data_IF_005330595956
#
_entry.id   IF_005330595956
#
_cell.length_a   1.000
_cell.length_b   1.000
_cell.length_c   1.000
_cell.angle_alpha   90.00
_cell.angle_beta   90.00
_cell.angle_gamma   90.00
#
_symmetry.space_group_name_H-M   'P 1'
#
loop_
_entity.id
_entity.type
_entity.pdbx_description
1 polymer ?
#
# COMPACT_ATOMS: atom_id res chain seq x y z
N UNK A 1 -19.34 -4.55 -15.33
CA UNK A 1 -18.55 -4.27 -16.64
C UNK A 1 -19.61 -4.76 -17.43
N UNK A 2 -19.44 -4.09 -18.79
CA UNK A 2 -20.80 -4.97 -19.89
C UNK A 2 -19.78 -5.90 -20.44
N UNK A 3 -18.39 -5.64 -20.34
CA UNK A 3 -17.55 -6.77 -21.02
C UNK A 3 -16.80 -7.63 -20.71
N UNK A 4 -17.02 -8.52 -19.02
CA UNK A 4 -16.97 -9.28 -18.49
C UNK A 4 -15.43 -9.78 -18.91
N UNK A 5 -15.85 -10.74 -20.64
CA UNK A 5 -14.67 -11.72 -20.70
C UNK A 5 -13.51 -10.43 -21.26
N UNK A 6 -14.01 -9.63 -21.90
CA UNK A 6 -12.28 -8.60 -22.40
C UNK A 6 -12.03 -7.83 -21.47
N UNK A 7 -12.77 -7.59 -20.49
CA UNK A 7 -11.98 -6.78 -18.79
C UNK A 7 -11.22 -7.96 -18.11
N UNK A 8 -11.57 -9.26 -18.10
CA UNK A 8 -10.59 -11.09 -17.72
C UNK A 8 -9.69 -11.03 -18.69
N UNK A 9 -9.35 -10.64 -20.02
CA UNK A 9 -8.65 -11.14 -20.64
C UNK A 9 -7.56 -10.21 -20.31
N UNK A 10 -7.79 -8.81 -20.45
CA UNK A 10 -6.94 -7.74 -20.40
C UNK A 10 -6.16 -7.74 -19.38
N UNK A 11 -6.86 -8.08 -18.14
CA UNK A 11 -6.40 -8.68 -16.62
C UNK A 11 -5.73 -9.68 -16.72
N UNK A 12 -5.81 -11.01 -17.23
CA UNK A 12 -4.64 -12.04 -17.19
C UNK A 12 -3.85 -11.32 -18.48
N UNK A 13 -3.89 -10.71 -19.54
CA UNK A 13 -2.42 -9.57 -20.31
C UNK A 13 -1.45 -9.65 -19.21
N UNK A 14 -1.77 -8.40 -18.50
CA UNK A 14 -1.55 -7.54 -17.75
C UNK A 14 -0.70 -8.57 -16.39
N UNK A 15 -1.22 -9.40 -15.81
CA UNK A 15 -0.12 -10.02 -14.74
C UNK A 15 0.51 -11.49 -15.88
N UNK A 16 1.04 -10.78 -16.92
CA UNK A 16 2.13 -11.93 -17.59
C UNK A 16 3.29 -11.33 -17.29
N UNK A 17 4.13 -12.01 -16.75
CA UNK A 17 5.78 -11.78 -16.82
C UNK A 17 6.42 -10.65 -17.49
N UNK A 18 6.15 -10.91 -18.67
CA UNK A 18 6.99 -10.16 -19.69
C UNK A 18 5.97 -8.36 -19.47
N UNK A 19 4.91 -8.33 -19.73
CA UNK A 19 4.01 -7.00 -19.66
C UNK A 19 4.41 -6.32 -18.08
N UNK A 20 4.66 -7.27 -17.02
CA UNK A 20 4.77 -6.41 -15.84
C UNK A 20 6.30 -5.99 -15.61
N UNK A 21 7.53 -6.86 -16.26
CA UNK A 21 8.71 -6.31 -16.44
C UNK A 21 9.17 -5.23 -17.74
N UNK A 22 8.28 -5.11 -18.52
CA UNK A 22 8.40 -4.06 -19.80
C UNK A 22 7.70 -2.99 -18.67
N UNK A 23 6.47 -2.84 -18.23
CA UNK A 23 6.36 -1.88 -17.20
C UNK A 23 6.90 -0.68 -16.50
N UNK A 24 7.02 -1.94 -15.58
CA UNK A 24 8.32 -1.56 -14.07
C UNK A 24 9.91 -0.97 -14.93
N UNK A 25 10.26 -1.51 -15.87
CA UNK A 25 11.63 -0.88 -16.71
C UNK A 25 11.35 0.54 -16.97
N UNK A 26 9.77 1.47 -17.22
CA UNK A 26 9.33 2.62 -16.83
C UNK A 26 8.72 3.11 -15.91
N UNK A 27 8.22 2.81 -14.95
CA UNK A 27 7.74 2.95 -13.91
C UNK A 27 8.33 2.85 -12.66
N UNK A 28 9.50 1.85 -12.50
CA UNK A 28 10.18 2.14 -11.40
C UNK A 28 8.80 1.04 -10.46
N UNK A 29 8.00 0.74 -10.70
CA UNK A 29 7.40 -0.02 -9.89
C UNK A 29 8.11 -1.57 -9.89
N UNK A 30 7.28 -2.33 -8.34
CA UNK A 30 7.63 -3.96 -8.55
C UNK A 30 6.57 -4.67 -8.70
N UNK A 31 7.10 -5.97 -9.36
CA UNK A 31 6.51 -6.93 -10.39
C UNK A 31 5.46 -7.68 -9.18
N UNK A 32 3.87 -7.36 -9.40
CA UNK A 32 2.75 -7.76 -8.54
C UNK A 32 3.38 -9.53 -8.63
N UNK A 33 3.29 -10.29 -9.45
CA UNK A 33 3.37 -11.67 -9.52
C UNK A 33 5.00 -12.18 -8.56
N UNK A 34 4.95 -12.95 -8.59
CA UNK A 34 6.40 -14.27 -8.22
C UNK A 34 6.87 -14.38 -9.34
N UNK A 35 6.30 -15.02 -10.43
CA UNK A 35 7.03 -15.47 -11.96
C UNK A 35 8.30 -14.13 -12.09
N UNK A 36 7.21 -12.97 -12.31
CA UNK A 36 7.97 -11.57 -12.95
C UNK A 36 9.31 -11.20 -12.02
N UNK A 37 9.59 -11.43 -10.45
CA UNK A 37 10.70 -11.17 -9.68
C UNK A 37 11.81 -12.26 -10.30
N UNK A 38 11.73 -13.22 -10.52
CA UNK A 38 12.44 -14.18 -11.40
C UNK A 38 13.59 -13.81 -12.34
N UNK A 39 12.55 -13.09 -13.43
CA UNK A 39 13.41 -12.30 -14.44
C UNK A 39 14.77 -11.62 -14.09
N UNK A 40 15.89 -11.76 -14.92
CA UNK A 40 17.25 -11.35 -14.36
C UNK A 40 16.90 -9.75 -14.38
N UNK A 41 15.88 -8.90 -14.84
CA UNK A 41 15.91 -7.54 -14.66
C UNK A 41 15.69 -6.99 -13.27
N UNK A 42 14.78 -7.91 -12.60
CA UNK A 42 14.38 -7.82 -11.03
C UNK A 42 15.10 -8.83 -10.28
N UNK A 43 15.71 -9.58 -10.50
CA UNK A 43 16.17 -10.70 -9.47
C UNK A 43 17.71 -10.78 -9.82
N UNK A 44 18.75 -9.53 -10.84
CA UNK A 44 19.87 -9.58 -10.46
C UNK A 44 20.51 -8.03 -10.40
N UNK A 45 18.84 -7.51 -10.25
CA UNK A 45 19.26 -5.94 -10.09
C UNK A 45 19.03 -5.46 -8.63
N UNK A 46 20.48 -5.22 -8.00
CA UNK A 46 20.21 -4.76 -6.31
C UNK A 46 19.37 -3.70 -5.41
N UNK A 47 18.19 -3.06 -6.29
CA UNK A 47 17.61 -1.82 -6.38
C UNK A 47 16.42 -2.84 -5.79
N UNK A 48 15.84 -3.66 -6.49
CA UNK A 48 14.90 -4.75 -6.64
C UNK A 48 15.35 -5.51 -5.47
N UNK A 49 16.67 -6.30 -5.10
CA UNK A 49 16.44 -7.01 -4.37
C UNK A 49 16.42 -6.48 -2.71
N UNK A 50 16.47 -5.36 -2.74
CA UNK A 50 16.25 -4.75 -1.25
C UNK A 50 14.52 -4.54 -0.83
N UNK A 51 13.95 -4.69 -1.81
CA UNK A 51 12.27 -4.48 -1.50
C UNK A 51 11.88 -5.84 -1.51
N UNK A 52 12.50 -6.78 -2.46
CA UNK A 52 12.15 -8.55 -1.80
C UNK A 52 12.74 -8.97 -0.77
N UNK A 53 13.52 -8.29 0.03
CA UNK A 53 14.48 -8.49 1.19
C UNK A 53 13.50 -7.98 2.53
N UNK A 54 12.89 -6.88 2.30
CA UNK A 54 11.99 -6.11 3.24
C UNK A 54 10.95 -7.54 3.92
N UNK A 55 11.09 -7.75 4.90
CA UNK A 55 10.37 -9.08 5.38
C UNK A 55 8.81 -8.35 4.97
N UNK A 56 7.97 -9.13 4.88
CA UNK A 56 6.43 -9.14 4.26
C UNK A 56 5.92 -8.04 5.77
N UNK A 57 5.97 -6.98 5.45
CA UNK A 57 5.22 -6.03 6.44
C UNK A 57 4.42 -5.44 5.29
N UNK A 58 3.56 -6.66 4.24
CA UNK A 58 2.51 -6.29 3.91
C UNK A 58 1.54 -7.16 5.00
N UNK A 59 1.44 -6.10 5.88
CA UNK A 59 -0.04 -6.43 6.65
C UNK A 59 -0.98 -6.39 5.46
N UNK A 60 -1.96 -7.53 5.44
CA UNK A 60 -3.22 -7.12 4.63
C UNK A 60 -4.15 -5.98 5.74
N UNK A 61 -4.37 -4.70 4.77
CA UNK A 61 -4.83 -3.97 5.18
C UNK A 61 -6.12 -3.66 5.52
N UNK A 62 -6.18 -4.10 6.75
CA UNK A 62 -7.93 -4.45 7.14
C UNK A 62 -9.07 -3.46 6.43
N UNK A 63 -9.94 -3.82 5.39
CA UNK A 63 -10.74 -3.00 4.93
C UNK A 63 -11.34 -1.59 5.68
N UNK A 64 -10.23 -0.86 6.46
CA UNK A 64 -10.74 0.13 7.39
C UNK A 64 -10.68 1.32 6.37
N UNK A 65 -11.11 2.32 6.55
CA UNK A 65 -11.34 3.61 6.41
C UNK A 65 -9.78 4.30 6.51
N UNK A 66 -8.76 3.84 5.84
CA UNK A 66 -7.07 3.85 6.03
C UNK A 66 -7.04 5.33 5.56
N UNK A 67 -7.98 5.70 4.60
CA UNK A 67 -7.02 7.12 3.79
C UNK A 67 -7.53 8.20 5.18
N UNK A 68 -8.69 8.08 5.80
CA UNK A 68 -8.99 8.47 6.93
C UNK A 68 -7.94 8.57 8.36
N UNK A 69 -8.12 7.49 8.43
CA UNK A 69 -6.92 7.42 9.81
C UNK A 69 -5.78 7.62 9.80
N UNK A 70 -5.22 7.44 8.27
CA UNK A 70 -3.78 8.36 7.82
C UNK A 70 -3.64 9.82 8.21
N UNK A 71 -4.68 10.54 7.76
CA UNK A 71 -5.02 11.97 7.93
C UNK A 71 -4.87 11.95 9.32
N UNK A 72 -5.84 11.43 10.31
CA UNK A 72 -5.94 12.15 11.52
C UNK A 72 -4.27 11.63 12.25
N UNK A 73 -4.11 10.85 11.94
CA UNK A 73 -2.80 10.29 12.25
C UNK A 73 -1.65 11.02 11.59
N UNK A 74 -1.45 11.87 10.85
CA UNK A 74 -0.57 12.74 9.75
C UNK A 74 -0.96 13.81 10.41
N UNK A 75 -2.08 14.38 10.72
CA UNK A 75 -2.59 16.03 11.53
C UNK A 75 -2.17 15.73 12.62
N UNK A 76 -2.13 14.95 13.70
CA UNK A 76 -1.89 14.85 15.11
C UNK A 76 -0.26 14.94 15.62
N UNK A 77 0.08 13.91 14.31
CA UNK A 77 1.75 13.91 14.56
C UNK A 77 2.50 15.62 14.14
N UNK A 78 1.65 16.18 12.94
CA UNK A 78 2.16 17.14 12.45
C UNK A 78 2.06 18.37 13.62
N UNK A 79 1.13 18.13 14.84
CA UNK A 79 0.88 19.48 15.66
C UNK A 79 1.43 18.67 16.83
N UNK A 80 1.91 17.34 17.61
CA UNK A 80 2.91 17.28 18.10
C UNK A 80 4.57 17.40 18.05
N UNK A 81 4.83 17.43 16.60
CA UNK A 81 5.96 17.40 16.37
C UNK A 81 6.29 19.39 16.62
N UNK A 82 5.46 19.88 16.38
CA UNK A 82 5.03 21.74 16.23
C UNK A 82 4.96 22.18 17.78
N UNK A 83 5.10 21.40 18.38
CA UNK A 83 4.91 21.58 19.85
C UNK A 83 3.12 22.61 20.36
N UNK A 84 2.58 21.71 19.40
CA UNK A 84 0.85 22.88 19.93
C UNK A 84 0.12 22.03 20.64
N UNK A 85 0.40 20.55 20.79
CA UNK A 85 0.04 19.57 21.80
C UNK A 85 1.01 19.02 22.60
N UNK A 86 0.53 17.57 23.62
CA UNK A 86 1.79 17.08 23.90
C UNK A 86 2.04 16.10 23.46
N UNK A 87 2.47 15.15 23.65
CA UNK A 87 2.54 13.63 22.71
C UNK A 87 1.35 12.94 23.46
N UNK A 88 1.50 12.58 24.91
CA UNK A 88 0.29 11.64 25.14
C UNK A 88 -0.82 12.20 24.88
N UNK A 89 -1.40 13.83 24.82
CA UNK A 89 -2.89 14.37 24.20
C UNK A 89 -2.89 13.92 22.90
N UNK A 90 -1.78 13.97 21.64
CA UNK A 90 -1.86 13.91 20.67
C UNK A 90 -2.44 12.18 20.47
N UNK A 91 -1.84 11.10 21.34
CA UNK A 91 -2.02 9.51 21.07
C UNK A 91 -3.54 9.43 21.43
N UNK A 92 -4.04 9.97 22.66
CA UNK A 92 -5.45 10.02 23.24
C UNK A 92 -6.63 10.12 22.22
N UNK A 93 -6.22 11.38 21.64
CA UNK A 93 -7.14 12.00 20.39
C UNK A 93 -7.00 10.95 19.26
N UNK A 94 -6.04 10.93 18.81
CA UNK A 94 -6.06 10.06 17.52
C UNK A 94 -6.50 8.22 17.87
N UNK A 95 -6.68 7.96 19.77
CA UNK A 95 -6.75 6.53 19.58
C UNK A 95 -8.47 7.11 19.43
N UNK A 96 -9.20 7.98 19.69
CA UNK A 96 -10.73 8.36 19.94
C UNK A 96 -11.11 8.47 19.04
N UNK A 97 -10.55 9.30 18.29
CA UNK A 97 -11.05 9.86 16.40
C UNK A 97 -10.78 8.32 15.63
N UNK A 98 -10.31 7.58 15.99
CA UNK A 98 -9.88 6.23 15.09
C UNK A 98 -11.18 5.35 15.41
N UNK A 99 -11.68 5.14 16.69
CA UNK A 99 -12.43 4.01 17.80
C UNK A 99 -13.72 4.96 16.61
N UNK A 100 -14.03 6.16 16.88
CA UNK A 100 -15.06 6.57 15.90
C UNK A 100 -15.35 6.31 14.42
N UNK A 101 -14.58 6.37 14.14
CA UNK A 101 -14.05 5.67 12.77
C UNK A 101 -14.71 4.37 12.37
N UNK A 102 -13.80 3.38 13.36
CA UNK A 102 -14.36 1.72 13.26
C UNK A 102 -15.38 1.89 13.72
N UNK A 103 -16.20 2.25 14.70
CA UNK A 103 -16.99 2.15 15.06
C UNK A 103 -18.64 2.36 14.43
N UNK A 104 -17.98 3.44 13.05
CA UNK A 104 -18.94 3.73 12.01
C UNK A 104 -18.97 2.90 10.79
N UNK A 105 -18.34 2.32 10.91
CA UNK A 105 -17.39 1.07 9.95
C UNK A 105 -18.61 -0.62 10.49
N UNK A 106 -18.88 -0.90 11.39
CA UNK A 106 -19.71 -2.06 11.94
C UNK A 106 -21.35 -2.18 11.48
N UNK A 107 -20.98 -1.74 9.63
CA UNK A 107 -22.82 -2.13 9.10
C UNK A 107 -22.89 -2.99 8.26
#
# INVERSE_FOLDING_TARGET
SSNVEETYNFVEWWFQPAQQKRFDQFAGDLPIIKEAKELPFFAENPNYQSYFRQPEVISLMPHLRWSEITNIVGKYIELACYDKIGVEEALDTINYEIEEILAATEL
#
